data_IF_492969835711
#
_entry.id   IF_492969835711
#
_cell.length_a   1.000
_cell.length_b   1.000
_cell.length_c   1.000
_cell.angle_alpha   90.00
_cell.angle_beta   90.00
_cell.angle_gamma   90.00
#
_symmetry.space_group_name_H-M   'P 1'
#
loop_
_entity.id
_entity.type
_entity.pdbx_description
1 polymer ?
2 polymer ?
3 non-polymer ?
4 non-polymer ?
5 water ?
#
loop_
_entity_poly.entity_id
_entity_poly.type
_entity_poly.pdbx_seq_one_letter_code
_entity_poly.pdbx_strand_id
2 'polydeoxyribonucleotide' '(DT)(DC)(DA)(DA)(DG)(DG)(DG)(DT)(DC)(DC)(DT)(DA)(DG)(DG)(DA)(DC)(DC)(DC)' ?
#
# COMPACT_ATOMS: atom_id res chain seq x y z
N UNK A 26 0.56 26.36 -5.34
CA UNK A 26 0.20 24.95 -5.21
C UNK A 26 1.43 24.10 -4.92
N UNK A 27 2.08 24.38 -3.79
CA UNK A 27 3.26 23.63 -3.34
C UNK A 27 2.81 22.70 -2.22
N UNK A 28 2.54 21.45 -2.57
CA UNK A 28 2.01 20.49 -1.61
C UNK A 28 3.13 19.91 -0.75
N UNK A 29 2.74 19.45 0.43
CA UNK A 29 3.62 18.71 1.34
C UNK A 29 2.93 17.38 1.63
N UNK A 30 3.35 16.34 0.93
CA UNK A 30 2.76 15.01 1.07
C UNK A 30 3.70 14.15 1.89
N UNK A 31 3.13 13.22 2.64
CA UNK A 31 3.89 12.23 3.39
C UNK A 31 3.41 10.84 2.99
N UNK A 32 4.35 9.94 2.75
CA UNK A 32 4.06 8.54 2.48
C UNK A 32 4.48 7.73 3.69
N UNK A 33 3.52 7.07 4.33
CA UNK A 33 3.78 6.23 5.50
C UNK A 33 3.80 4.78 5.04
N UNK A 34 4.85 4.05 5.44
CA UNK A 34 5.07 2.68 4.98
C UNK A 34 5.52 1.85 6.18
N UNK A 35 4.63 0.98 6.65
CA UNK A 35 4.94 0.16 7.82
C UNK A 35 5.93 -0.94 7.45
N UNK A 36 6.77 -1.30 8.43
CA UNK A 36 7.75 -2.35 8.24
C UNK A 36 7.10 -3.72 8.44
N UNK A 37 7.35 -4.64 7.51
CA UNK A 37 6.90 -6.02 7.61
C UNK A 37 5.58 -6.11 8.36
N UNK A 38 4.52 -5.55 7.76
CA UNK A 38 3.26 -5.35 8.48
C UNK A 38 2.78 -6.63 9.16
N UNK A 39 2.59 -7.69 8.38
CA UNK A 39 2.03 -8.92 8.95
C UNK A 39 2.89 -9.43 10.09
N UNK A 40 4.21 -9.45 9.89
CA UNK A 40 5.11 -9.90 10.95
C UNK A 40 4.95 -9.05 12.21
N UNK A 41 4.78 -7.73 12.03
CA UNK A 41 4.60 -6.86 13.18
C UNK A 41 3.36 -7.26 13.97
N UNK A 42 2.26 -7.52 13.28
CA UNK A 42 1.03 -7.90 13.96
C UNK A 42 1.18 -9.23 14.67
N UNK A 43 1.82 -10.21 14.01
CA UNK A 43 2.03 -11.50 14.64
C UNK A 43 3.01 -11.40 15.81
N UNK A 44 4.12 -10.68 15.61
CA UNK A 44 5.05 -10.47 16.71
C UNK A 44 4.37 -9.80 17.90
N UNK A 45 3.39 -8.92 17.64
CA UNK A 45 2.72 -8.22 18.72
C UNK A 45 1.87 -9.18 19.54
N UNK A 46 0.96 -9.91 18.88
CA UNK A 46 0.05 -10.79 19.60
C UNK A 46 0.82 -11.88 20.35
N UNK A 47 1.81 -12.49 19.70
CA UNK A 47 2.72 -13.43 20.36
C UNK A 47 4.07 -12.74 20.52
N UNK A 48 4.40 -12.23 21.71
CA UNK A 48 5.77 -11.69 21.91
C UNK A 48 6.85 -12.75 21.82
N UNK A 49 6.52 -14.03 21.98
CA UNK A 49 7.54 -15.07 21.97
C UNK A 49 8.34 -15.04 20.66
N UNK A 50 7.65 -14.84 19.53
CA UNK A 50 8.33 -14.85 18.24
C UNK A 50 9.26 -13.65 18.08
N UNK A 51 8.97 -12.54 18.77
CA UNK A 51 9.83 -11.37 18.73
C UNK A 51 11.19 -11.70 19.34
N UNK A 52 12.10 -12.22 18.52
CA UNK A 52 13.43 -12.63 18.95
C UNK A 52 13.99 -13.63 17.94
N UNK A 53 13.10 -14.34 17.26
CA UNK A 53 13.44 -15.35 16.26
C UNK A 53 12.97 -14.88 14.88
N UNK A 54 13.49 -15.44 13.80
CA UNK A 54 13.08 -15.00 12.47
C UNK A 54 11.68 -15.50 12.16
N UNK A 55 10.78 -14.58 11.85
CA UNK A 55 9.37 -14.89 11.66
C UNK A 55 9.00 -14.82 10.19
N UNK A 56 8.25 -15.81 9.73
CA UNK A 56 7.76 -15.83 8.37
C UNK A 56 6.27 -16.08 8.32
N UNK A 57 5.50 -15.10 7.84
CA UNK A 57 4.07 -15.28 7.64
C UNK A 57 3.86 -15.97 6.29
N UNK A 58 3.26 -17.15 6.31
CA UNK A 58 3.12 -17.97 5.11
C UNK A 58 1.66 -18.09 4.72
N UNK A 59 1.41 -18.05 3.42
CA UNK A 59 0.09 -18.31 2.84
C UNK A 59 0.29 -19.39 1.79
N UNK A 60 -0.28 -20.57 2.03
CA UNK A 60 -0.12 -21.73 1.15
C UNK A 60 1.36 -22.10 1.17
N UNK A 61 2.08 -22.02 0.05
CA UNK A 61 3.47 -22.48 -0.03
C UNK A 61 4.45 -21.33 -0.17
N UNK A 62 4.13 -20.17 0.39
CA UNK A 62 4.97 -18.99 0.22
C UNK A 62 5.06 -18.21 1.52
N UNK A 63 6.27 -17.76 1.83
CA UNK A 63 6.51 -16.82 2.93
C UNK A 63 6.28 -15.42 2.35
N UNK A 64 5.07 -14.88 2.53
CA UNK A 64 4.73 -13.62 1.88
C UNK A 64 5.48 -12.45 2.50
N UNK A 65 5.84 -12.55 3.77
CA UNK A 65 6.62 -11.51 4.43
C UNK A 65 7.24 -12.08 5.68
N UNK A 66 8.26 -11.39 6.19
CA UNK A 66 9.00 -11.86 7.35
C UNK A 66 9.54 -10.66 8.10
N UNK A 67 9.80 -10.86 9.40
CA UNK A 67 10.48 -9.83 10.18
C UNK A 67 11.92 -9.73 9.73
N UNK A 68 12.59 -8.64 10.13
CA UNK A 68 13.88 -8.32 9.55
C UNK A 68 14.97 -9.29 9.97
N UNK A 69 14.80 -9.99 11.09
CA UNK A 69 15.76 -11.03 11.44
C UNK A 69 15.90 -12.04 10.30
N UNK A 70 14.76 -12.52 9.79
CA UNK A 70 14.80 -13.45 8.65
C UNK A 70 15.35 -12.76 7.41
N UNK A 71 15.20 -11.45 7.30
CA UNK A 71 15.73 -10.73 6.14
C UNK A 71 17.23 -10.92 6.03
N UNK A 72 17.93 -10.88 7.17
CA UNK A 72 19.37 -11.10 7.15
C UNK A 72 19.72 -12.47 6.58
N UNK A 73 18.91 -13.48 6.91
CA UNK A 73 19.17 -14.86 6.52
C UNK A 73 18.67 -15.19 5.12
N UNK A 74 18.40 -14.18 4.29
CA UNK A 74 17.98 -14.41 2.92
C UNK A 74 16.50 -14.66 2.74
N UNK A 75 15.75 -14.88 3.82
CA UNK A 75 14.29 -15.03 3.69
C UNK A 75 13.75 -13.80 2.98
N UNK A 76 13.06 -14.01 1.87
CA UNK A 76 12.65 -12.93 0.99
C UNK A 76 11.15 -12.97 0.75
N UNK A 77 10.62 -11.81 0.35
CA UNK A 77 9.19 -11.67 0.09
C UNK A 77 8.72 -12.70 -0.93
N UNK A 78 7.56 -13.29 -0.66
CA UNK A 78 6.96 -14.28 -1.54
C UNK A 78 7.98 -15.32 -1.99
N UNK A 79 8.50 -16.05 -1.00
CA UNK A 79 9.55 -17.04 -1.21
C UNK A 79 9.02 -18.40 -0.77
N UNK A 80 9.26 -19.42 -1.60
CA UNK A 80 8.81 -20.77 -1.29
C UNK A 80 9.24 -21.16 0.12
N UNK A 81 8.31 -21.78 0.86
CA UNK A 81 8.62 -22.22 2.20
C UNK A 81 9.74 -23.25 2.19
N UNK A 82 9.79 -24.09 1.15
CA UNK A 82 10.90 -25.02 1.01
C UNK A 82 12.23 -24.27 0.93
N UNK A 83 12.32 -23.31 0.00
CA UNK A 83 13.53 -22.49 -0.09
C UNK A 83 13.77 -21.71 1.19
N UNK A 84 12.71 -21.06 1.70
CA UNK A 84 12.87 -20.21 2.89
C UNK A 84 13.41 -21.00 4.07
N UNK A 85 13.00 -22.26 4.22
CA UNK A 85 13.49 -23.08 5.32
C UNK A 85 14.91 -23.57 5.05
N UNK A 86 15.30 -23.71 3.78
CA UNK A 86 16.68 -24.09 3.47
C UNK A 86 17.65 -23.00 3.92
N UNK A 87 17.35 -21.74 3.57
CA UNK A 87 18.23 -20.65 3.97
C UNK A 87 18.17 -20.40 5.48
N UNK A 88 17.01 -20.59 6.09
CA UNK A 88 16.84 -20.38 7.53
C UNK A 88 16.05 -21.55 8.10
N UNK A 89 16.72 -22.65 8.45
CA UNK A 89 16.00 -23.79 9.05
C UNK A 89 15.42 -23.49 10.43
N UNK A 90 15.83 -22.40 11.08
CA UNK A 90 15.28 -22.01 12.36
C UNK A 90 14.07 -21.09 12.22
N UNK A 91 13.59 -20.87 10.99
CA UNK A 91 12.44 -20.01 10.78
C UNK A 91 11.22 -20.52 11.54
N UNK A 92 10.52 -19.59 12.20
CA UNK A 92 9.22 -19.88 12.78
C UNK A 92 8.16 -19.38 11.81
N UNK A 93 7.24 -20.25 11.42
CA UNK A 93 6.22 -19.93 10.43
C UNK A 93 4.87 -19.79 11.10
N UNK A 94 4.15 -18.73 10.76
CA UNK A 94 2.79 -18.49 11.25
C UNK A 94 1.90 -18.32 10.03
N UNK A 95 0.68 -18.85 10.13
CA UNK A 95 -0.28 -18.77 9.03
C UNK A 95 -0.88 -17.37 8.96
N UNK A 96 -0.89 -16.79 7.77
CA UNK A 96 -1.47 -15.48 7.57
C UNK A 96 -2.53 -15.47 6.49
N UNK A 97 -3.18 -16.61 6.27
CA UNK A 97 -4.21 -16.70 5.24
C UNK A 97 -5.48 -15.96 5.64
N UNK A 98 -5.72 -15.76 6.93
CA UNK A 98 -6.82 -14.96 7.41
C UNK A 98 -6.29 -13.57 7.73
N UNK A 99 -6.79 -12.56 7.00
CA UNK A 99 -6.30 -11.19 7.13
C UNK A 99 -7.13 -10.36 8.10
N UNK A 100 -7.91 -11.00 8.97
CA UNK A 100 -8.81 -10.25 9.84
C UNK A 100 -8.03 -9.32 10.75
N UNK A 101 -6.96 -9.81 11.37
CA UNK A 101 -6.20 -8.98 12.30
C UNK A 101 -5.39 -7.93 11.56
N UNK A 102 -4.77 -8.30 10.44
CA UNK A 102 -4.02 -7.32 9.66
C UNK A 102 -4.93 -6.20 9.18
N UNK A 103 -6.10 -6.57 8.62
CA UNK A 103 -7.03 -5.58 8.13
C UNK A 103 -7.48 -4.63 9.24
N UNK A 104 -7.73 -5.17 10.43
CA UNK A 104 -8.14 -4.33 11.55
C UNK A 104 -7.05 -3.33 11.91
N UNK A 105 -5.82 -3.81 12.04
CA UNK A 105 -4.73 -2.90 12.38
C UNK A 105 -4.51 -1.87 11.27
N UNK A 106 -4.66 -2.28 10.02
CA UNK A 106 -4.50 -1.36 8.90
C UNK A 106 -5.39 -0.14 9.08
N UNK A 107 -6.67 -0.36 9.42
CA UNK A 107 -7.59 0.75 9.57
C UNK A 107 -7.36 1.52 10.86
N UNK A 108 -6.81 0.89 11.88
CA UNK A 108 -6.41 1.62 13.06
C UNK A 108 -5.30 2.62 12.73
N UNK A 109 -4.34 2.19 11.89
CA UNK A 109 -3.29 3.10 11.46
C UNK A 109 -3.88 4.25 10.64
N UNK A 110 -4.69 3.91 9.64
CA UNK A 110 -5.29 4.94 8.80
C UNK A 110 -6.07 5.95 9.63
N UNK A 111 -6.86 5.46 10.59
CA UNK A 111 -7.65 6.38 11.42
C UNK A 111 -6.75 7.27 12.25
N UNK A 112 -5.66 6.73 12.77
CA UNK A 112 -4.70 7.56 13.50
C UNK A 112 -4.20 8.71 12.64
N UNK A 113 -3.87 8.42 11.38
CA UNK A 113 -3.41 9.48 10.48
C UNK A 113 -4.53 10.44 10.11
N UNK A 114 -5.76 9.93 9.97
CA UNK A 114 -6.90 10.80 9.74
C UNK A 114 -7.06 11.80 10.88
N UNK A 115 -6.66 11.43 12.09
CA UNK A 115 -6.69 12.37 13.20
C UNK A 115 -5.78 13.56 12.94
N UNK A 116 -4.60 13.31 12.36
CA UNK A 116 -3.71 14.41 12.01
C UNK A 116 -4.33 15.29 10.93
N UNK A 117 -4.64 14.71 9.77
CA UNK A 117 -5.27 15.41 8.66
C UNK A 117 -6.29 14.47 8.03
N UNK A 118 -7.49 14.97 7.70
CA UNK A 118 -8.55 14.06 7.26
C UNK A 118 -8.27 13.39 5.92
N UNK A 119 -7.51 14.03 5.03
CA UNK A 119 -7.33 13.52 3.66
C UNK A 119 -6.20 12.50 3.71
N UNK A 120 -6.57 11.23 3.87
CA UNK A 120 -5.62 10.13 3.91
C UNK A 120 -6.02 9.11 2.85
N UNK A 121 -5.04 8.68 2.06
CA UNK A 121 -5.24 7.74 0.96
C UNK A 121 -4.56 6.42 1.31
N UNK A 122 -5.33 5.33 1.31
CA UNK A 122 -4.79 4.01 1.56
C UNK A 122 -4.26 3.41 0.27
N UNK A 123 -3.09 2.79 0.35
CA UNK A 123 -2.52 1.99 -0.74
C UNK A 123 -2.20 0.63 -0.13
N UNK A 124 -3.01 -0.38 -0.42
CA UNK A 124 -2.82 -1.65 0.22
C UNK A 124 -3.12 -1.56 1.72
N UNK A 125 -2.61 -2.53 2.45
CA UNK A 125 -2.87 -2.62 3.88
C UNK A 125 -1.85 -1.88 4.73
N UNK A 126 -0.65 -1.62 4.21
CA UNK A 126 0.45 -1.12 5.02
C UNK A 126 1.00 0.23 4.57
N UNK A 127 0.29 0.95 3.70
CA UNK A 127 0.78 2.22 3.19
C UNK A 127 -0.34 3.25 3.17
N UNK A 128 0.03 4.50 3.46
CA UNK A 128 -0.92 5.61 3.49
C UNK A 128 -0.23 6.87 2.99
N UNK A 129 -0.97 7.65 2.20
CA UNK A 129 -0.57 9.00 1.83
C UNK A 129 -1.42 9.99 2.63
N UNK A 130 -0.79 11.06 3.11
CA UNK A 130 -1.48 12.12 3.82
C UNK A 130 -1.03 13.46 3.25
N UNK A 131 -2.00 14.28 2.86
CA UNK A 131 -1.71 15.63 2.37
C UNK A 131 -1.60 16.55 3.57
N UNK A 132 -0.38 17.00 3.85
CA UNK A 132 -0.11 17.84 5.01
C UNK A 132 -0.05 19.33 4.65
N UNK A 133 -0.42 19.69 3.42
CA UNK A 133 -0.23 21.07 2.96
C UNK A 133 -0.90 22.06 3.90
N UNK A 134 -2.22 21.92 4.08
CA UNK A 134 -2.94 22.82 4.98
C UNK A 134 -2.37 22.75 6.39
N UNK A 135 -2.05 21.54 6.86
CA UNK A 135 -1.51 21.39 8.21
C UNK A 135 -0.20 22.15 8.36
N UNK A 136 0.70 22.04 7.37
CA UNK A 136 1.99 22.71 7.46
C UNK A 136 1.81 24.22 7.46
N UNK A 137 0.94 24.74 6.59
CA UNK A 137 0.74 26.18 6.52
C UNK A 137 0.25 26.72 7.86
N UNK A 138 -0.73 26.05 8.47
CA UNK A 138 -1.25 26.51 9.76
C UNK A 138 -0.13 26.54 10.80
N UNK A 139 0.69 25.49 10.87
CA UNK A 139 1.77 25.48 11.83
C UNK A 139 2.74 26.65 11.62
N UNK A 140 2.92 27.07 10.37
CA UNK A 140 3.85 28.15 10.10
C UNK A 140 3.23 29.52 10.40
N UNK A 141 1.95 29.71 10.08
CA UNK A 141 1.30 30.98 10.40
C UNK A 141 1.32 31.26 11.89
N UNK A 142 1.59 30.25 12.72
CA UNK A 142 1.65 30.45 14.16
C UNK A 142 3.04 30.83 14.64
N UNK A 143 4.06 30.62 13.81
CA UNK A 143 5.44 30.89 14.22
C UNK A 143 5.76 32.38 14.08
N UNK A 144 7.00 32.73 14.41
CA UNK A 144 7.52 34.09 14.24
C UNK A 144 8.95 33.98 13.71
N UNK A 145 9.49 35.12 13.28
CA UNK A 145 10.84 35.13 12.72
C UNK A 145 11.85 34.48 13.66
N UNK A 146 11.63 34.59 14.97
CA UNK A 146 12.57 34.03 15.93
C UNK A 146 12.71 32.52 15.74
N UNK A 147 11.60 31.79 15.79
CA UNK A 147 11.66 30.34 15.70
C UNK A 147 11.78 29.83 14.27
N UNK A 148 11.44 30.67 13.27
CA UNK A 148 11.62 30.25 11.88
C UNK A 148 13.06 29.82 11.61
N UNK A 149 14.02 30.47 12.26
CA UNK A 149 15.41 30.04 12.14
C UNK A 149 15.68 28.78 12.96
N UNK A 150 14.94 28.58 14.04
CA UNK A 150 15.09 27.38 14.86
C UNK A 150 14.39 26.17 14.26
N UNK A 151 13.71 26.33 13.11
CA UNK A 151 13.04 25.21 12.48
C UNK A 151 14.07 24.15 12.11
N UNK A 152 13.93 22.97 12.69
CA UNK A 152 14.85 21.86 12.44
C UNK A 152 14.16 20.78 11.63
N UNK A 153 14.96 19.81 11.19
CA UNK A 153 14.45 18.65 10.48
C UNK A 153 14.37 17.48 11.44
N UNK A 154 13.42 16.59 11.20
CA UNK A 154 13.28 15.34 11.92
C UNK A 154 13.54 14.20 10.94
N UNK A 155 14.58 13.41 11.19
CA UNK A 155 14.94 12.33 10.30
C UNK A 155 15.98 12.76 9.28
N UNK A 156 16.17 11.88 8.29
CA UNK A 156 17.19 12.09 7.29
C UNK A 156 16.73 13.08 6.23
N UNK A 157 17.71 13.78 5.63
CA UNK A 157 17.49 14.61 4.47
C UNK A 157 18.09 13.87 3.28
N UNK A 158 17.28 13.63 2.25
CA UNK A 158 17.73 12.80 1.15
C UNK A 158 19.02 13.33 0.55
N UNK A 159 19.93 12.41 0.23
CA UNK A 159 21.22 12.73 -0.37
C UNK A 159 22.03 13.71 0.48
N UNK A 160 21.71 13.81 1.77
CA UNK A 160 22.45 14.69 2.68
C UNK A 160 22.48 16.12 2.16
N UNK A 161 21.41 16.54 1.50
CA UNK A 161 21.35 17.87 0.93
C UNK A 161 21.35 18.93 2.02
N UNK A 162 21.96 20.07 1.71
CA UNK A 162 22.04 21.18 2.67
C UNK A 162 20.70 21.90 2.73
N UNK A 163 20.24 22.17 3.94
CA UNK A 163 19.01 22.93 4.13
C UNK A 163 19.31 24.42 3.97
N UNK A 164 18.30 25.17 3.51
CA UNK A 164 18.38 26.62 3.40
C UNK A 164 17.15 27.19 4.07
N UNK A 165 17.32 27.77 5.26
CA UNK A 165 16.20 28.24 6.05
C UNK A 165 15.52 29.47 5.45
N UNK A 166 16.06 30.04 4.38
CA UNK A 166 15.37 31.12 3.66
C UNK A 166 14.57 30.59 2.48
N UNK A 167 14.76 29.33 2.09
CA UNK A 167 13.93 28.69 1.08
C UNK A 167 12.63 28.26 1.73
N UNK A 168 11.53 28.93 1.38
CA UNK A 168 10.26 28.65 2.05
C UNK A 168 9.83 27.20 1.82
N UNK A 169 10.12 26.67 0.63
CA UNK A 169 9.77 25.28 0.37
C UNK A 169 10.56 24.33 1.26
N UNK A 170 11.81 24.67 1.56
CA UNK A 170 12.58 23.86 2.50
C UNK A 170 11.92 23.88 3.87
N UNK A 171 11.48 25.05 4.33
CA UNK A 171 10.87 25.14 5.64
C UNK A 171 9.56 24.36 5.70
N UNK A 172 8.73 24.48 4.66
CA UNK A 172 7.49 23.72 4.62
C UNK A 172 7.78 22.22 4.67
N UNK A 173 8.82 21.77 3.96
CA UNK A 173 9.15 20.35 3.93
C UNK A 173 9.70 19.88 5.26
N UNK A 174 10.44 20.73 5.98
CA UNK A 174 10.95 20.33 7.29
C UNK A 174 9.82 20.24 8.30
N UNK A 175 8.88 21.20 8.28
CA UNK A 175 7.69 21.09 9.11
C UNK A 175 6.94 19.80 8.77
N UNK A 176 6.86 19.46 7.48
CA UNK A 176 6.27 18.20 7.10
C UNK A 176 6.99 17.01 7.71
N UNK A 177 8.30 17.13 7.93
CA UNK A 177 9.05 16.05 8.55
C UNK A 177 8.83 16.01 10.06
N UNK A 178 8.56 17.15 10.69
CA UNK A 178 8.18 17.15 12.10
C UNK A 178 6.85 16.46 12.29
N UNK A 179 5.89 16.71 11.40
CA UNK A 179 4.59 16.04 11.48
C UNK A 179 4.76 14.54 11.27
N UNK A 180 5.53 14.16 10.25
CA UNK A 180 5.75 12.74 9.99
C UNK A 180 6.33 12.04 11.22
N UNK A 181 7.31 12.68 11.87
CA UNK A 181 7.86 12.10 13.09
C UNK A 181 6.81 12.01 14.19
N UNK A 182 5.90 12.99 14.26
CA UNK A 182 4.82 12.92 15.24
C UNK A 182 3.85 11.78 14.92
N UNK A 183 3.58 11.55 13.63
CA UNK A 183 2.76 10.41 13.25
C UNK A 183 3.44 9.11 13.65
N UNK A 184 4.72 8.96 13.30
CA UNK A 184 5.42 7.70 13.58
C UNK A 184 5.49 7.42 15.07
N UNK A 185 5.62 8.46 15.90
CA UNK A 185 5.65 8.24 17.34
C UNK A 185 4.25 7.86 17.85
N UNK A 186 3.22 8.45 17.27
CA UNK A 186 1.86 8.12 17.69
C UNK A 186 1.51 6.67 17.35
N UNK A 187 1.99 6.17 16.22
CA UNK A 187 1.69 4.80 15.84
C UNK A 187 2.33 3.81 16.79
N UNK A 188 3.59 4.05 17.17
CA UNK A 188 4.25 3.15 18.11
C UNK A 188 3.66 3.28 19.50
N UNK A 189 3.36 4.51 19.93
CA UNK A 189 2.82 4.71 21.27
C UNK A 189 1.41 4.16 21.39
N UNK A 190 0.54 4.51 20.45
CA UNK A 190 -0.86 4.14 20.54
C UNK A 190 -1.16 2.76 19.97
N UNK A 191 -0.38 2.31 18.98
CA UNK A 191 -0.62 1.03 18.34
C UNK A 191 0.57 0.07 18.41
N UNK A 192 1.74 0.54 18.80
CA UNK A 192 2.90 -0.34 18.92
C UNK A 192 3.51 -0.75 17.60
N UNK A 193 3.30 0.02 16.54
CA UNK A 193 3.81 -0.29 15.22
C UNK A 193 4.95 0.65 14.85
N UNK A 194 5.97 0.11 14.19
CA UNK A 194 7.02 0.90 13.59
C UNK A 194 6.81 0.98 12.09
N UNK A 195 7.37 2.02 11.48
CA UNK A 195 7.22 2.21 10.05
C UNK A 195 8.08 3.36 9.56
N UNK A 196 8.13 3.49 8.25
CA UNK A 196 8.88 4.55 7.60
C UNK A 196 7.95 5.67 7.14
N UNK A 197 8.53 6.85 6.95
CA UNK A 197 7.79 8.02 6.47
C UNK A 197 8.64 8.72 5.43
N UNK A 198 7.98 9.21 4.37
CA UNK A 198 8.66 9.95 3.34
C UNK A 198 7.93 11.25 3.03
N UNK A 199 8.61 12.37 3.21
CA UNK A 199 8.02 13.69 3.01
C UNK A 199 8.56 14.27 1.71
N UNK A 200 7.67 14.68 0.82
CA UNK A 200 8.05 15.22 -0.47
C UNK A 200 6.94 16.14 -0.96
N UNK A 201 7.06 16.63 -2.19
CA UNK A 201 6.10 17.57 -2.74
C UNK A 201 4.99 16.92 -3.55
N UNK A 202 5.05 15.61 -3.79
CA UNK A 202 3.96 14.88 -4.44
C UNK A 202 3.98 13.44 -3.96
N UNK A 203 2.98 12.67 -4.40
CA UNK A 203 2.85 11.29 -3.95
C UNK A 203 3.98 10.41 -4.49
N UNK A 204 4.35 10.61 -5.76
CA UNK A 204 5.42 9.80 -6.33
C UNK A 204 6.71 9.94 -5.54
N UNK A 205 7.15 11.18 -5.32
CA UNK A 205 8.43 11.40 -4.67
C UNK A 205 8.39 10.98 -3.21
N UNK A 206 7.26 11.25 -2.53
CA UNK A 206 7.12 10.83 -1.15
C UNK A 206 7.26 9.32 -1.02
N UNK A 207 6.63 8.57 -1.93
CA UNK A 207 6.70 7.12 -1.86
C UNK A 207 8.07 6.59 -2.28
N UNK A 208 8.76 7.29 -3.18
CA UNK A 208 10.09 6.85 -3.57
C UNK A 208 11.11 7.16 -2.48
N UNK A 209 10.89 8.22 -1.70
CA UNK A 209 11.86 8.60 -0.67
C UNK A 209 11.58 7.97 0.69
N UNK A 210 10.39 7.40 0.91
CA UNK A 210 10.08 6.83 2.20
C UNK A 210 10.95 5.62 2.51
N UNK A 211 11.45 4.94 1.49
CA UNK A 211 12.24 3.75 1.66
C UNK A 211 13.74 3.92 1.60
N UNK A 212 14.24 5.14 1.45
CA UNK A 212 15.68 5.35 1.36
C UNK A 212 16.37 4.81 2.60
N UNK A 213 15.84 5.14 3.78
CA UNK A 213 16.28 4.59 5.05
C UNK A 213 15.15 3.69 5.55
N UNK A 214 15.36 2.38 5.48
CA UNK A 214 14.25 1.44 5.33
C UNK A 214 13.70 0.87 6.63
N UNK A 215 14.50 0.67 7.66
CA UNK A 215 13.92 0.17 8.92
C UNK A 215 13.59 1.27 9.91
N UNK A 216 12.30 1.52 10.12
CA UNK A 216 11.80 2.45 11.13
C UNK A 216 12.58 3.76 11.11
N UNK A 217 12.52 4.45 9.96
CA UNK A 217 13.21 5.71 9.76
C UNK A 217 12.41 6.53 8.77
N UNK A 218 12.73 7.82 8.67
CA UNK A 218 12.05 8.71 7.76
C UNK A 218 13.03 9.60 7.03
N UNK A 219 12.66 10.01 5.82
CA UNK A 219 13.49 10.85 4.98
C UNK A 219 12.62 11.94 4.34
N UNK A 220 13.22 13.12 4.16
CA UNK A 220 12.56 14.23 3.50
C UNK A 220 13.34 14.57 2.23
N UNK A 221 12.61 14.90 1.17
CA UNK A 221 13.21 15.20 -0.12
C UNK A 221 13.09 16.69 -0.40
N UNK A 222 14.23 17.37 -0.47
CA UNK A 222 14.21 18.76 -0.89
C UNK A 222 14.21 18.85 -2.41
N UNK A 223 13.63 19.91 -2.98
CA UNK A 223 13.45 19.93 -4.44
C UNK A 223 14.74 19.75 -5.23
N UNK A 224 15.86 20.31 -4.74
CA UNK A 224 17.10 20.25 -5.51
C UNK A 224 17.55 18.82 -5.80
N UNK A 225 17.11 17.85 -5.02
CA UNK A 225 17.58 16.48 -5.16
C UNK A 225 16.58 15.56 -5.84
N UNK A 226 15.50 16.11 -6.42
CA UNK A 226 14.48 15.27 -7.02
C UNK A 226 15.04 14.45 -8.17
N UNK A 227 15.89 15.05 -9.00
CA UNK A 227 16.46 14.31 -10.11
C UNK A 227 17.42 13.22 -9.62
N UNK A 228 18.19 13.51 -8.59
CA UNK A 228 19.05 12.49 -8.00
C UNK A 228 18.23 11.28 -7.57
N UNK A 229 17.03 11.53 -7.04
CA UNK A 229 16.19 10.43 -6.54
C UNK A 229 15.69 9.54 -7.68
N UNK A 230 15.08 10.15 -8.70
CA UNK A 230 14.49 9.34 -9.77
C UNK A 230 15.58 8.62 -10.55
N UNK A 231 16.73 9.26 -10.74
CA UNK A 231 17.84 8.60 -11.44
C UNK A 231 18.52 7.56 -10.56
N UNK A 232 18.30 7.60 -9.24
CA UNK A 232 18.75 6.51 -8.40
C UNK A 232 18.07 5.20 -8.77
N UNK A 233 16.89 5.26 -9.36
CA UNK A 233 16.21 4.05 -9.83
C UNK A 233 17.01 3.40 -10.95
N UNK A 234 16.93 2.08 -11.02
CA UNK A 234 17.70 1.30 -11.98
C UNK A 234 16.88 0.77 -13.15
N UNK A 235 15.56 0.84 -13.08
CA UNK A 235 14.72 0.45 -14.21
C UNK A 235 13.36 1.12 -14.09
N UNK A 236 12.78 1.46 -15.24
CA UNK A 236 11.51 2.18 -15.25
C UNK A 236 10.41 1.40 -14.54
N UNK A 237 10.61 0.09 -14.34
CA UNK A 237 9.62 -0.70 -13.63
C UNK A 237 9.56 -0.34 -12.14
N UNK A 238 10.59 0.34 -11.63
CA UNK A 238 10.61 0.75 -10.23
C UNK A 238 9.78 2.00 -9.96
N UNK A 239 9.24 2.63 -11.00
CA UNK A 239 8.45 3.84 -10.84
C UNK A 239 7.01 3.44 -10.49
N UNK A 240 6.46 3.91 -9.36
CA UNK A 240 5.05 3.66 -9.09
C UNK A 240 4.18 4.25 -10.19
N UNK A 241 3.33 3.40 -10.77
CA UNK A 241 2.54 3.75 -11.92
C UNK A 241 2.89 2.98 -13.18
N UNK A 242 4.10 2.46 -13.26
CA UNK A 242 4.56 1.66 -14.38
C UNK A 242 4.63 0.22 -13.87
N UNK A 243 3.65 -0.59 -14.26
CA UNK A 243 3.59 -1.96 -13.80
C UNK A 243 4.33 -2.94 -14.69
N UNK A 244 3.72 -4.11 -14.94
CA UNK A 244 4.34 -5.12 -15.79
C UNK A 244 4.09 -4.82 -17.26
N UNK A 245 2.84 -4.59 -17.63
CA UNK A 245 2.51 -4.35 -19.04
C UNK A 245 3.24 -3.14 -19.57
N UNK A 246 3.18 -2.02 -18.84
CA UNK A 246 3.87 -0.81 -19.28
C UNK A 246 5.37 -1.03 -19.36
N UNK A 247 5.95 -1.67 -18.34
CA UNK A 247 7.39 -1.90 -18.34
C UNK A 247 7.82 -2.73 -19.55
N UNK A 248 7.03 -3.74 -19.91
CA UNK A 248 7.42 -4.64 -20.99
C UNK A 248 7.12 -4.03 -22.36
N UNK A 249 6.14 -3.14 -22.44
CA UNK A 249 5.99 -2.35 -23.66
C UNK A 249 7.18 -1.42 -23.84
N UNK A 250 7.39 -0.52 -22.87
CA UNK A 250 8.53 0.40 -22.88
C UNK A 250 9.82 -0.36 -23.22
N UNK A 251 9.99 -1.54 -22.66
CA UNK A 251 11.17 -2.36 -22.94
C UNK A 251 11.24 -2.82 -24.38
N UNK A 252 10.14 -2.69 -25.14
CA UNK A 252 10.16 -3.04 -26.56
C UNK A 252 10.58 -1.87 -27.44
N UNK A 253 10.47 -0.64 -26.96
CA UNK A 253 10.93 0.53 -27.69
C UNK A 253 12.37 0.88 -27.37
N UNK A 254 13.10 0.00 -26.69
CA UNK A 254 14.45 0.29 -26.26
C UNK A 254 14.56 1.08 -24.99
N UNK A 255 13.45 1.47 -24.38
CA UNK A 255 13.46 2.22 -23.13
C UNK A 255 13.74 1.26 -21.99
N UNK A 256 14.59 1.68 -21.06
CA UNK A 256 14.96 0.83 -19.93
C UNK A 256 15.29 1.66 -18.70
N UNK A 257 16.13 2.67 -18.86
CA UNK A 257 16.48 3.54 -17.75
C UNK A 257 15.49 4.70 -17.65
N UNK A 258 15.48 5.33 -16.47
CA UNK A 258 14.61 6.49 -16.28
C UNK A 258 14.95 7.58 -17.28
N UNK A 259 16.24 7.75 -17.59
CA UNK A 259 16.63 8.77 -18.56
C UNK A 259 16.21 8.37 -19.97
N UNK A 260 16.22 7.08 -20.29
CA UNK A 260 15.69 6.63 -21.58
C UNK A 260 14.26 7.12 -21.76
N UNK A 261 13.44 7.00 -20.71
CA UNK A 261 12.05 7.47 -20.79
C UNK A 261 11.99 8.99 -20.81
N UNK A 262 12.85 9.65 -20.02
CA UNK A 262 12.87 11.11 -20.02
C UNK A 262 13.14 11.65 -21.41
N UNK A 263 14.15 11.09 -22.09
CA UNK A 263 14.60 11.61 -23.37
C UNK A 263 13.94 10.93 -24.56
N UNK A 264 12.98 10.03 -24.33
CA UNK A 264 12.30 9.40 -25.44
C UNK A 264 11.40 10.40 -26.16
N UNK A 265 11.07 10.09 -27.40
CA UNK A 265 10.16 10.93 -28.16
C UNK A 265 8.77 10.87 -27.54
N UNK A 266 8.21 11.99 -27.05
CA UNK A 266 6.80 11.94 -26.63
C UNK A 266 5.90 11.38 -27.72
N UNK A 267 6.26 11.63 -28.97
CA UNK A 267 5.33 11.40 -30.08
C UNK A 267 5.11 9.91 -30.29
N UNK A 268 6.19 9.14 -30.42
CA UNK A 268 6.06 7.69 -30.49
C UNK A 268 5.31 7.18 -29.27
N UNK A 269 5.70 7.64 -28.08
CA UNK A 269 5.15 7.09 -26.85
C UNK A 269 3.62 7.19 -26.82
N UNK A 270 3.07 8.28 -27.36
CA UNK A 270 1.61 8.39 -27.41
C UNK A 270 1.01 7.25 -28.23
N UNK A 271 1.62 6.96 -29.39
CA UNK A 271 1.05 5.96 -30.29
C UNK A 271 1.08 4.57 -29.68
N UNK A 272 2.15 4.23 -28.97
CA UNK A 272 2.32 2.86 -28.50
C UNK A 272 1.45 2.55 -27.28
N UNK A 273 1.37 3.49 -26.34
CA UNK A 273 0.64 3.26 -25.10
C UNK A 273 -0.66 4.05 -25.02
N UNK A 274 -0.74 5.21 -25.66
CA UNK A 274 -1.91 6.06 -25.56
C UNK A 274 -1.57 7.42 -25.00
N UNK A 275 -2.30 8.46 -25.45
CA UNK A 275 -2.02 9.82 -24.98
C UNK A 275 -2.04 9.88 -23.46
N UNK A 276 -2.95 9.13 -22.84
CA UNK A 276 -3.06 9.15 -21.39
C UNK A 276 -1.83 8.51 -20.74
N UNK A 277 -1.59 7.23 -21.03
CA UNK A 277 -0.45 6.53 -20.44
C UNK A 277 0.84 7.26 -20.77
N UNK A 278 0.94 7.82 -21.97
CA UNK A 278 2.19 8.42 -22.42
C UNK A 278 2.54 9.64 -21.57
N UNK A 279 1.67 10.64 -21.58
CA UNK A 279 1.99 11.91 -20.91
C UNK A 279 2.12 11.75 -19.39
N UNK A 280 1.49 10.71 -18.82
CA UNK A 280 1.55 10.55 -17.37
C UNK A 280 2.86 9.89 -16.94
N UNK A 281 3.21 8.76 -17.55
CA UNK A 281 4.41 8.05 -17.11
C UNK A 281 5.66 8.84 -17.47
N UNK A 282 5.64 9.60 -18.58
CA UNK A 282 6.78 10.43 -18.90
C UNK A 282 6.96 11.52 -17.86
N UNK A 283 5.86 12.15 -17.43
CA UNK A 283 5.93 13.09 -16.31
C UNK A 283 6.50 12.40 -15.08
N UNK A 284 6.05 11.18 -14.80
CA UNK A 284 6.60 10.43 -13.67
C UNK A 284 8.11 10.28 -13.80
N UNK A 285 8.60 9.99 -15.02
CA UNK A 285 10.03 9.81 -15.21
C UNK A 285 10.82 11.04 -14.82
N UNK A 286 10.19 12.21 -14.79
CA UNK A 286 10.83 13.45 -14.36
C UNK A 286 10.58 13.76 -12.88
N UNK A 287 9.93 12.86 -12.16
CA UNK A 287 9.54 13.14 -10.80
C UNK A 287 8.31 14.02 -10.66
N UNK A 288 7.60 14.28 -11.77
CA UNK A 288 6.41 15.10 -11.75
C UNK A 288 5.18 14.22 -11.57
N UNK A 289 4.31 14.59 -10.65
CA UNK A 289 3.09 13.83 -10.38
C UNK A 289 2.10 14.76 -9.72
N UNK A 290 1.04 15.14 -10.45
CA UNK A 290 0.04 16.06 -9.95
C UNK A 290 -1.17 15.37 -9.34
N UNK A 291 -1.16 14.04 -9.28
CA UNK A 291 -2.32 13.32 -8.79
C UNK A 291 -2.61 13.70 -7.34
N UNK A 292 -3.86 13.90 -6.96
CA UNK A 292 -4.16 14.31 -5.58
C UNK A 292 -4.22 13.13 -4.64
N UNK A 293 -3.94 13.43 -3.36
CA UNK A 293 -4.16 12.45 -2.30
C UNK A 293 -5.66 12.32 -2.09
N UNK A 294 -6.22 11.16 -2.40
CA UNK A 294 -7.66 10.95 -2.42
C UNK A 294 -8.08 10.26 -1.13
N UNK A 295 -9.00 10.88 -0.40
CA UNK A 295 -9.55 10.28 0.81
C UNK A 295 -10.15 8.92 0.48
N UNK A 296 -9.66 7.88 1.17
CA UNK A 296 -10.11 6.52 0.89
C UNK A 296 -11.46 6.24 1.54
N UNK A 297 -11.62 6.62 2.81
CA UNK A 297 -12.85 6.38 3.53
C UNK A 297 -13.06 4.91 3.76
N UNK A 298 -14.32 4.50 3.94
CA UNK A 298 -14.62 3.08 4.11
C UNK A 298 -14.43 2.34 2.79
N UNK A 299 -14.23 1.03 2.84
CA UNK A 299 -13.94 0.29 1.60
C UNK A 299 -15.14 0.22 0.67
N UNK A 300 -14.85 0.11 -0.62
CA UNK A 300 -15.89 -0.03 -1.64
C UNK A 300 -16.31 -1.47 -1.87
N UNK A 301 -15.57 -2.45 -1.34
CA UNK A 301 -15.89 -3.84 -1.55
C UNK A 301 -15.39 -4.68 -0.38
N UNK A 302 -16.05 -5.81 -0.17
CA UNK A 302 -15.65 -6.82 0.82
C UNK A 302 -15.55 -8.16 0.11
N UNK A 303 -14.40 -8.81 0.20
CA UNK A 303 -14.18 -10.06 -0.51
C UNK A 303 -13.31 -11.00 0.32
N UNK A 304 -13.35 -12.28 -0.07
CA UNK A 304 -12.56 -13.31 0.57
C UNK A 304 -12.30 -14.41 -0.45
N UNK A 305 -11.05 -14.81 -0.59
CA UNK A 305 -10.62 -15.78 -1.59
C UNK A 305 -10.20 -17.08 -0.92
N UNK A 306 -9.73 -18.03 -1.73
CA UNK A 306 -9.27 -19.32 -1.26
C UNK A 306 -8.78 -20.15 -2.44
N UNK A 307 -7.46 -20.32 -2.56
CA UNK A 307 -6.90 -21.16 -3.61
C UNK A 307 -6.71 -22.58 -3.13
N UNK A 308 -6.53 -23.50 -4.08
CA UNK A 308 -6.29 -24.90 -3.75
C UNK A 308 -5.92 -25.63 -5.04
N UNK A 309 -5.31 -26.80 -4.87
CA UNK A 309 -4.89 -27.64 -5.99
C UNK A 309 -6.11 -28.37 -6.54
N UNK A 310 -6.90 -27.64 -7.33
CA UNK A 310 -8.16 -28.11 -7.91
C UNK A 310 -9.06 -28.84 -6.93
N UNK A 311 -8.76 -28.72 -5.63
CA UNK A 311 -9.47 -29.46 -4.60
C UNK A 311 -10.97 -29.52 -4.85
N UNK A 312 -11.53 -28.46 -5.41
CA UNK A 312 -12.96 -28.37 -5.69
C UNK A 312 -13.21 -28.74 -7.15
N UNK A 313 -14.00 -29.80 -7.35
CA UNK A 313 -14.45 -30.16 -8.69
C UNK A 313 -15.87 -30.73 -8.67
N UNK A 314 -16.61 -30.55 -7.59
CA UNK A 314 -17.94 -31.13 -7.44
C UNK A 314 -18.87 -30.14 -6.74
N UNK A 315 -19.83 -30.65 -5.98
CA UNK A 315 -20.72 -29.75 -5.22
C UNK A 315 -20.06 -29.28 -3.93
N UNK A 316 -19.00 -29.97 -3.47
CA UNK A 316 -18.13 -29.46 -2.42
C UNK A 316 -17.90 -27.97 -2.61
N UNK A 317 -17.76 -27.54 -3.86
CA UNK A 317 -17.64 -26.11 -4.17
C UNK A 317 -18.75 -25.32 -3.50
N UNK A 318 -19.95 -25.88 -3.40
CA UNK A 318 -21.03 -25.23 -2.66
C UNK A 318 -20.61 -25.00 -1.21
N UNK A 319 -20.25 -26.08 -0.51
CA UNK A 319 -19.78 -25.95 0.87
C UNK A 319 -18.68 -24.91 0.98
N UNK A 320 -17.76 -24.90 0.01
CA UNK A 320 -16.75 -23.84 -0.04
C UNK A 320 -17.42 -22.47 -0.10
N UNK A 321 -18.23 -22.23 -1.14
CA UNK A 321 -18.94 -20.98 -1.27
C UNK A 321 -19.73 -20.69 0.00
N UNK A 322 -20.25 -21.72 0.67
CA UNK A 322 -20.92 -21.52 1.95
C UNK A 322 -19.94 -21.02 3.00
N UNK A 323 -18.65 -21.34 2.85
CA UNK A 323 -17.66 -20.91 3.83
C UNK A 323 -17.18 -19.49 3.54
N UNK A 324 -16.75 -19.23 2.31
CA UNK A 324 -16.44 -17.86 1.91
C UNK A 324 -17.58 -16.93 2.30
N UNK A 325 -18.80 -17.29 1.92
CA UNK A 325 -19.98 -16.53 2.32
C UNK A 325 -20.03 -16.36 3.82
N UNK A 326 -19.93 -17.47 4.57
CA UNK A 326 -20.14 -17.43 6.01
C UNK A 326 -19.38 -16.27 6.66
N UNK A 327 -18.06 -16.23 6.48
CA UNK A 327 -17.26 -15.20 7.14
C UNK A 327 -17.60 -13.82 6.62
N UNK A 328 -17.82 -13.68 5.31
CA UNK A 328 -18.06 -12.37 4.73
C UNK A 328 -19.24 -11.67 5.40
N UNK A 329 -20.28 -12.42 5.74
CA UNK A 329 -21.48 -11.80 6.30
C UNK A 329 -21.16 -11.05 7.59
N UNK A 330 -20.30 -11.61 8.43
CA UNK A 330 -19.92 -10.92 9.66
C UNK A 330 -19.24 -9.60 9.37
N UNK A 331 -18.51 -9.51 8.26
CA UNK A 331 -17.80 -8.29 7.90
C UNK A 331 -18.76 -7.26 7.30
N UNK A 332 -19.50 -7.65 6.27
CA UNK A 332 -20.37 -6.70 5.58
C UNK A 332 -21.49 -6.21 6.49
N UNK A 333 -21.85 -6.99 7.50
CA UNK A 333 -22.84 -6.52 8.48
C UNK A 333 -22.21 -5.54 9.45
N UNK A 334 -21.09 -5.92 10.07
CA UNK A 334 -20.43 -5.06 11.04
C UNK A 334 -20.15 -3.68 10.47
N UNK A 335 -19.95 -3.58 9.15
CA UNK A 335 -19.63 -2.30 8.54
C UNK A 335 -20.69 -1.25 8.86
N UNK A 336 -21.96 -1.61 8.71
CA UNK A 336 -23.05 -0.67 8.89
C UNK A 336 -23.78 -0.42 7.60
N UNK A 337 -23.03 -0.32 6.51
CA UNK A 337 -23.60 -0.21 5.17
C UNK A 337 -23.87 -1.61 4.61
N UNK A 338 -24.76 -1.69 3.64
CA UNK A 338 -25.18 -2.96 3.08
C UNK A 338 -24.84 -3.05 1.60
N UNK A 339 -24.48 -4.24 1.12
CA UNK A 339 -24.12 -4.38 -0.30
C UNK A 339 -25.35 -4.61 -1.18
N UNK A 340 -25.24 -4.14 -2.42
CA UNK A 340 -26.30 -4.25 -3.40
C UNK A 340 -25.85 -5.00 -4.66
N UNK A 341 -24.68 -5.62 -4.63
CA UNK A 341 -24.20 -6.42 -5.76
C UNK A 341 -23.30 -7.52 -5.20
N UNK A 342 -23.26 -8.64 -5.92
CA UNK A 342 -22.42 -9.78 -5.53
C UNK A 342 -21.63 -10.23 -6.75
N UNK A 343 -20.39 -10.67 -6.51
CA UNK A 343 -19.51 -11.19 -7.55
C UNK A 343 -18.97 -12.54 -7.10
N UNK A 344 -18.94 -13.50 -8.03
CA UNK A 344 -18.29 -14.79 -7.81
C UNK A 344 -17.13 -14.89 -8.79
N UNK A 345 -15.96 -15.29 -8.30
CA UNK A 345 -14.75 -15.36 -9.10
C UNK A 345 -14.16 -16.75 -8.97
N UNK A 346 -13.55 -17.21 -10.06
CA UNK A 346 -12.98 -18.54 -10.10
C UNK A 346 -11.66 -18.53 -10.89
N UNK A 356 -5.39 -15.34 -15.29
CA UNK A 356 -6.57 -14.50 -15.34
C UNK A 356 -7.82 -15.20 -14.83
N UNK A 357 -8.61 -14.50 -14.03
CA UNK A 357 -9.82 -15.06 -13.47
C UNK A 357 -11.03 -14.69 -14.33
N UNK A 358 -12.18 -15.26 -13.97
CA UNK A 358 -13.46 -14.94 -14.59
C UNK A 358 -14.48 -14.69 -13.49
N UNK A 359 -15.53 -13.95 -13.82
CA UNK A 359 -16.51 -13.57 -12.81
C UNK A 359 -17.87 -13.30 -13.42
N UNK A 360 -18.91 -13.70 -12.71
CA UNK A 360 -20.29 -13.35 -13.00
C UNK A 360 -20.86 -12.65 -11.77
N UNK A 361 -21.65 -11.60 -11.98
CA UNK A 361 -22.23 -10.85 -10.88
C UNK A 361 -23.70 -10.56 -11.15
N UNK A 362 -24.40 -10.11 -10.12
CA UNK A 362 -25.82 -9.80 -10.21
C UNK A 362 -26.26 -9.01 -8.98
N UNK A 363 -27.31 -8.18 -9.10
CA UNK A 363 -27.81 -7.47 -7.91
C UNK A 363 -28.21 -8.42 -6.78
N UNK A 364 -28.72 -7.86 -5.70
CA UNK A 364 -29.13 -8.63 -4.53
C UNK A 364 -30.54 -8.20 -4.13
N UNK A 365 -31.49 -9.13 -3.98
CA UNK A 365 -32.86 -8.73 -3.62
C UNK A 365 -32.90 -7.93 -2.33
N UNK A 366 -34.01 -7.21 -2.15
CA UNK A 366 -34.17 -6.35 -0.98
C UNK A 366 -34.45 -7.18 0.27
N UNK A 367 -35.48 -8.03 0.22
CA UNK A 367 -35.72 -8.94 1.35
C UNK A 367 -34.47 -9.70 1.70
N UNK A 368 -33.64 -10.03 0.70
CA UNK A 368 -32.36 -10.68 0.98
C UNK A 368 -31.43 -9.73 1.72
N UNK A 369 -31.40 -8.46 1.31
CA UNK A 369 -30.46 -7.50 1.88
C UNK A 369 -30.63 -7.41 3.40
N UNK A 370 -31.81 -7.74 3.91
CA UNK A 370 -32.06 -7.66 5.34
C UNK A 370 -31.71 -8.98 6.02
N UNK A 380 -29.28 -16.11 4.82
CA UNK A 380 -28.06 -16.72 4.31
C UNK A 380 -28.39 -17.79 3.28
N UNK A 381 -29.38 -18.62 3.60
CA UNK A 381 -29.78 -19.69 2.68
C UNK A 381 -30.09 -19.17 1.28
N UNK A 382 -30.79 -18.04 1.11
CA UNK A 382 -30.98 -17.53 -0.26
C UNK A 382 -29.68 -17.20 -0.97
N UNK A 383 -28.74 -16.58 -0.26
CA UNK A 383 -27.51 -16.14 -0.91
C UNK A 383 -26.72 -17.30 -1.48
N UNK A 384 -26.76 -18.46 -0.83
CA UNK A 384 -26.02 -19.62 -1.33
C UNK A 384 -26.45 -19.96 -2.74
N UNK A 385 -27.74 -20.29 -2.91
CA UNK A 385 -28.23 -20.71 -4.22
C UNK A 385 -28.01 -19.61 -5.26
N UNK A 386 -28.24 -18.34 -4.88
CA UNK A 386 -27.96 -17.24 -5.79
C UNK A 386 -26.57 -17.41 -6.39
N UNK A 387 -25.57 -17.64 -5.53
CA UNK A 387 -24.20 -17.78 -5.98
C UNK A 387 -23.96 -19.10 -6.69
N UNK A 388 -24.84 -20.09 -6.53
CA UNK A 388 -24.68 -21.35 -7.26
C UNK A 388 -25.24 -21.29 -8.67
N UNK A 389 -26.18 -20.39 -8.95
CA UNK A 389 -26.60 -20.14 -10.33
C UNK A 389 -25.62 -19.24 -11.04
N UNK A 390 -25.03 -18.29 -10.31
CA UNK A 390 -23.85 -17.60 -10.82
C UNK A 390 -22.74 -18.60 -11.13
N UNK A 391 -22.64 -19.67 -10.34
CA UNK A 391 -21.65 -20.71 -10.59
C UNK A 391 -22.01 -21.51 -11.85
N UNK A 392 -23.21 -22.11 -11.86
CA UNK A 392 -23.58 -23.00 -12.96
C UNK A 392 -23.39 -22.31 -14.31
N UNK A 393 -23.73 -21.02 -14.39
CA UNK A 393 -23.48 -20.27 -15.62
C UNK A 393 -22.04 -20.42 -16.09
N UNK A 394 -21.10 -20.46 -15.15
CA UNK A 394 -19.69 -20.62 -15.47
C UNK A 394 -19.35 -22.09 -15.69
N UNK A 404 -9.99 -23.93 -9.18
CA UNK A 404 -8.84 -23.81 -8.29
C UNK A 404 -9.01 -22.65 -7.32
N UNK A 405 -9.90 -21.71 -7.66
CA UNK A 405 -10.13 -20.53 -6.84
C UNK A 405 -11.62 -20.33 -6.64
N UNK A 406 -11.96 -19.75 -5.48
CA UNK A 406 -13.35 -19.45 -5.14
C UNK A 406 -13.33 -18.18 -4.28
N UNK A 407 -13.53 -17.03 -4.93
CA UNK A 407 -13.55 -15.74 -4.27
C UNK A 407 -14.95 -15.14 -4.40
N UNK A 408 -15.50 -14.70 -3.28
CA UNK A 408 -16.80 -14.04 -3.22
C UNK A 408 -16.57 -12.58 -2.85
N UNK A 409 -17.32 -11.68 -3.50
CA UNK A 409 -17.12 -10.25 -3.32
C UNK A 409 -18.46 -9.55 -3.16
N UNK A 410 -18.58 -8.77 -2.09
CA UNK A 410 -19.72 -7.88 -1.87
C UNK A 410 -19.29 -6.47 -2.26
N UNK A 411 -20.01 -5.85 -3.20
CA UNK A 411 -19.73 -4.50 -3.63
C UNK A 411 -21.04 -3.74 -3.74
N UNK A 412 -20.96 -2.48 -4.19
CA UNK A 412 -22.13 -1.63 -4.36
C UNK A 412 -22.75 -1.25 -3.02
N UNK A 413 -21.90 -0.88 -2.06
CA UNK A 413 -22.35 -0.57 -0.72
C UNK A 413 -23.04 0.78 -0.66
N UNK A 414 -24.06 0.87 0.18
CA UNK A 414 -24.78 2.12 0.40
C UNK A 414 -25.08 2.33 1.88
X LIG C 1 6.26 -5.19 3.22
X LIG C 1 5.33 -4.01 3.15
X LIG C 1 6.29 -5.76 4.62
X LIG C 1 7.74 -4.75 2.75
X LIG C 1 8.91 -4.57 3.85
X LIG C 1 8.95 -5.77 4.78
X LIG C 1 10.22 -4.38 3.16
X LIG C 1 8.47 -3.25 4.65
X LIG C 1 8.00 -1.93 3.86
X LIG C 1 6.52 -2.03 3.60
X LIG C 1 8.28 -0.69 4.69
X LIG C 1 8.74 -1.85 2.53
X LIG C 1 5.84 -6.31 2.14
X LIG C 1 5.21 -7.52 2.57
X LIG C 1 3.71 -7.39 2.40
X LIG C 1 3.38 -6.62 1.22
X LIG C 1 2.99 -8.74 2.27
X LIG C 1 2.25 -9.03 3.44
X LIG C 1 2.07 -8.59 1.04
X LIG C 1 2.32 -7.21 0.43
X LIG C 1 2.71 -7.26 -0.97
X LIG C 1 1.96 -8.02 -1.89
X LIG C 1 0.96 -8.66 -1.49
X LIG C 1 2.27 -8.08 -3.19
X LIG C 1 3.32 -7.39 -3.66
X LIG C 1 3.61 -7.45 -4.88
X LIG C 1 4.14 -6.57 -2.73
X LIG C 1 5.33 -5.79 -3.22
X LIG C 1 3.76 -6.55 -1.39
X LIG C 1 5.45 -7.72 3.61
X LIG C 1 5.58 -8.36 1.96
X LIG C 1 3.37 -6.88 3.31
X LIG C 1 3.70 -9.57 2.15
X LIG C 1 1.88 -9.92 3.38
X LIG C 1 2.29 -9.38 0.32
X LIG C 1 1.03 -8.69 1.35
X LIG C 1 1.39 -6.64 0.46
X LIG C 1 1.70 -8.65 -3.84
X LIG C 1 5.33 -5.79 -4.28
X LIG C 1 5.26 -4.80 -2.87
X LIG C 1 6.21 -6.24 -2.86
X LIG C 1 4.33 -5.95 -0.67
X LIG D 1 5.02 -1.81 1.99
X LIG E 1 10.55 -2.97 4.83
#
# INVERSE_FOLDING_TARGET
MELADVGAAASSQGVHDQVLPTPNASSRVIVHVDLDCFYAQVEMISNPELKDKPLGVQQKYLVVTCNYEAAKLGVKKLMNVRDAKEKCPQLVLVNGEDLTRYREMSYKVTELLEEFSPVVERLGFDENFVDLTEMVEKRLQQLQSDELSAVTVSGHVYNNQSINLLDVLHIRLLVGSQIAAEMREAMYNQLGLTGCAGVASNKLLAKLVSGVFKPNQQTVLLPESCQHLIHSLNHIKEIPGIGYKTAKCLEALGINSVRDLQTFSPKILEKELGISVAQRIQKLSFGEDNSPVILSGPPQSFSEEDSFKKCSSEVEAKNKIEELLASLLNRVCQDGRKPHTVRLIIRRYSSEKHYGRESRQCPIPSHVIQKLGTGNYDVMTPMVDILMKLFRNMVNVKMPFHLTLLSVCFCNLKALNTAK
TTP PA O1A O2A O3A PB O1B O2B O3B PG O1G O2G O3G O5' C5' C4' O4' C3' O3' C2' C1' N1 C2 O2 N3 C4 O4 C5 C5M C6 H5'1 H5'2 H4' H3' HO3' H2'1 H2'2 H1' HN3 HM51 HM52 HM53 H6
CA CA
CA CA
#
